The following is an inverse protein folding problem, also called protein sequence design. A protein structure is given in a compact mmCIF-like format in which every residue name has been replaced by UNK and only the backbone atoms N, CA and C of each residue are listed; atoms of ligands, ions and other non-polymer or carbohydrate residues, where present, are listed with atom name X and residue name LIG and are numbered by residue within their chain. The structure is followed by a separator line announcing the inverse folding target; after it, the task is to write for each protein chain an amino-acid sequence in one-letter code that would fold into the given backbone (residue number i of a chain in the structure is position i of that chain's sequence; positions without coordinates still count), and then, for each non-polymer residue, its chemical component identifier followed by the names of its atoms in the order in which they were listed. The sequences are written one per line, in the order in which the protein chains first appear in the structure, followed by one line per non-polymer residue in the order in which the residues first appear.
data_IF_541352065454
#
_entry.id   IF_541352065454
#
_cell.length_a   1.000
_cell.length_b   1.000
_cell.length_c   1.000
_cell.angle_alpha   90.00
_cell.angle_beta   90.00
_cell.angle_gamma   90.00
#
_symmetry.space_group_name_H-M   'P 1'
#
loop_
_entity.id
_entity.type
_entity.pdbx_description
1 polymer ?
#
# COMPACT_ATOMS: atom_id res chain seq x y z
N UNK A 1 -29.74 17.08 17.55
CA UNK A 1 -29.76 17.50 16.75
C UNK A 1 -27.92 16.59 17.06
N UNK A 2 -27.95 15.47 16.66
CA UNK A 2 -25.90 14.64 16.87
C UNK A 2 -25.27 14.66 15.29
N UNK A 3 -24.83 15.73 15.18
CA UNK A 3 -23.46 16.06 13.95
C UNK A 3 -23.01 14.71 14.50
N UNK A 4 -23.09 13.35 13.26
CA UNK A 4 -22.75 12.28 13.20
C UNK A 4 -21.40 13.09 12.38
N UNK A 5 -20.04 13.41 13.33
CA UNK A 5 -19.22 13.55 12.41
C UNK A 5 -18.82 12.23 11.73
N UNK A 6 -19.09 11.88 10.52
CA UNK A 6 -18.74 10.55 9.76
C UNK A 6 -17.39 10.54 9.40
N UNK A 7 -16.57 9.87 10.23
CA UNK A 7 -14.91 10.53 10.34
C UNK A 7 -14.23 10.42 8.87
N UNK A 8 -13.43 10.85 8.23
CA UNK A 8 -13.26 10.78 6.85
C UNK A 8 -12.36 9.13 6.54
N UNK A 9 -12.35 8.68 7.54
CA UNK A 9 -11.90 7.24 7.60
C UNK A 9 -13.12 6.58 7.04
N UNK A 10 -14.22 6.60 7.44
CA UNK A 10 -15.78 5.99 6.73
C UNK A 10 -16.19 6.26 5.03
N UNK A 11 -15.14 7.17 4.23
CA UNK A 11 -15.13 7.81 2.88
C UNK A 11 -14.70 7.40 2.30
N UNK A 12 -13.19 6.29 2.60
CA UNK A 12 -12.50 6.11 1.80
C UNK A 12 -12.95 4.42 1.10
N UNK A 13 -13.90 4.39 0.22
CA UNK A 13 -14.41 3.57 -0.66
C UNK A 13 -13.06 2.88 -1.18
N UNK A 14 -13.07 1.58 -2.05
CA UNK A 14 -12.38 0.47 -2.53
C UNK A 14 -11.92 1.34 -3.58
N UNK A 15 -12.51 2.28 -3.83
CA UNK A 15 -12.30 2.56 -5.62
C UNK A 15 -11.39 3.81 -5.64
N UNK A 16 -11.02 4.51 -4.45
CA UNK A 16 -10.53 5.36 -3.72
C UNK A 16 -8.58 4.81 -3.24
N UNK A 17 -9.03 3.80 -2.30
CA UNK A 17 -8.05 3.42 -2.28
C UNK A 17 -6.72 2.32 -3.32
N UNK A 18 -7.69 1.90 -4.27
CA UNK A 18 -7.40 1.23 -5.88
C UNK A 18 -6.60 2.41 -6.58
N UNK A 19 -7.30 3.48 -6.62
CA UNK A 19 -6.38 4.83 -7.67
C UNK A 19 -5.51 5.53 -6.78
N UNK A 20 -5.33 5.48 -5.09
CA UNK A 20 -4.10 5.88 -4.48
C UNK A 20 -2.62 4.83 -5.00
N UNK A 21 -3.75 3.51 -4.83
CA UNK A 21 -2.31 2.38 -5.19
C UNK A 21 -1.68 2.02 -6.54
N UNK A 22 -2.30 2.75 -7.73
CA UNK A 22 -2.07 2.81 -8.96
C UNK A 22 -1.44 4.30 -9.11
N UNK A 23 -1.75 5.07 -8.38
CA UNK A 23 -0.66 6.45 -8.45
C UNK A 23 0.97 6.08 -7.76
N UNK A 24 0.58 5.41 -6.75
CA UNK A 24 1.81 4.77 -6.28
C UNK A 24 2.52 4.06 -6.96
N UNK A 25 2.19 3.16 -7.49
CA UNK A 25 3.29 2.27 -8.13
C UNK A 25 3.71 3.10 -10.19
N UNK A 26 2.82 4.10 -10.41
CA UNK A 26 3.55 4.64 -11.40
C UNK A 26 4.50 5.80 -10.64
N UNK A 27 4.30 6.04 -9.24
CA UNK A 27 5.96 6.52 -8.54
C UNK A 27 6.75 5.71 -8.46
N UNK A 28 6.71 4.82 -8.25
CA UNK A 28 7.86 3.84 -8.08
C UNK A 28 8.35 3.22 -9.64
N UNK A 29 7.79 3.50 -10.69
CA UNK A 29 7.68 3.12 -11.91
C UNK A 29 8.27 4.34 -12.64
N UNK A 30 8.98 5.71 -12.09
CA UNK A 30 8.75 6.62 -12.52
C UNK A 30 10.28 6.84 -12.05
N UNK A 31 10.94 6.11 -11.01
CA UNK A 31 11.86 6.49 -10.10
C UNK A 31 12.94 4.95 -11.04
N UNK A 32 14.17 5.54 -11.27
CA UNK A 32 15.22 5.19 -12.09
C UNK A 32 15.81 3.97 -11.61
N UNK A 33 15.49 4.00 -9.94
CA UNK A 33 16.46 3.13 -9.25
C UNK A 33 15.23 2.03 -8.63
N UNK A 34 13.77 2.13 -8.98
CA UNK A 34 12.88 1.31 -8.28
C UNK A 34 12.37 1.39 -10.02
N UNK A 35 11.86 1.31 -10.80
CA UNK A 35 11.69 0.84 -11.95
C UNK A 35 12.18 -0.56 -12.57
N UNK A 36 13.53 -0.89 -12.70
CA UNK A 36 14.00 -2.27 -12.74
C UNK A 36 13.13 -3.41 -11.93
N UNK A 37 12.81 -3.38 -10.76
CA UNK A 37 12.23 -3.89 -10.02
C UNK A 37 10.20 -4.32 -10.60
N UNK A 38 9.52 -3.29 -11.29
CA UNK A 38 8.47 -3.83 -11.82
C UNK A 38 8.65 -4.36 -13.25
N UNK A 39 9.82 -4.72 -13.62
CA UNK A 39 10.30 -5.32 -14.86
C UNK A 39 9.87 -6.86 -14.83
N UNK A 40 8.71 -7.03 -15.40
CA UNK A 40 8.34 -8.69 -15.85
C UNK A 40 7.29 -9.11 -14.42
N UNK A 41 6.51 -7.92 -13.56
CA UNK A 41 5.99 -7.51 -12.86
C UNK A 41 4.51 -7.71 -12.85
N UNK A 42 3.73 -8.26 -12.85
CA UNK A 42 2.20 -7.81 -12.99
C UNK A 42 1.81 -6.77 -12.22
N UNK A 43 1.57 -5.43 -12.79
CA UNK A 43 1.47 -4.22 -12.30
C UNK A 43 -0.44 -4.50 -11.65
N UNK A 44 -0.97 -5.12 -12.21
CA UNK A 44 -2.42 -5.11 -11.77
C UNK A 44 -2.84 -6.10 -10.80
N UNK A 45 -1.86 -7.35 -10.29
CA UNK A 45 -1.60 -8.13 -9.73
C UNK A 45 -1.10 -7.38 -8.72
N UNK A 46 -0.07 -6.83 -8.78
CA UNK A 46 0.63 -6.42 -7.39
C UNK A 46 -0.51 -4.87 -7.19
N UNK A 47 -1.29 -4.32 -8.04
CA UNK A 47 -1.71 -3.18 -6.98
C UNK A 47 -3.36 -3.63 -6.53
N UNK A 48 -3.40 -4.70 -6.90
CA UNK A 48 -4.44 -5.91 -6.35
C UNK A 48 -4.52 -6.32 -4.73
N UNK A 49 -2.93 -6.96 -4.84
CA UNK A 49 -2.77 -7.40 -3.58
C UNK A 49 -2.58 -5.85 -2.11
N UNK A 50 -1.94 -5.40 -3.07
CA UNK A 50 -1.61 -3.67 -1.75
C UNK A 50 -2.84 -3.12 -1.75
N UNK A 51 -3.95 -3.34 -2.53
CA UNK A 51 -5.14 -2.32 -2.38
C UNK A 51 -6.23 -3.35 -1.50
N UNK A 52 -5.71 -4.62 -1.12
CA UNK A 52 -6.72 -5.60 -0.25
C UNK A 52 -6.09 -5.14 0.80
N UNK A 53 -4.49 -5.37 1.33
CA UNK A 53 -3.66 -5.45 2.24
C UNK A 53 -4.27 -3.66 3.02
N UNK A 54 -3.58 -2.74 1.70
CA UNK A 54 -4.30 -1.29 2.45
C UNK A 54 -6.10 -1.40 3.00
N UNK A 55 -6.93 -1.98 2.46
CA UNK A 55 -7.94 -1.73 2.90
C UNK A 55 -8.19 -2.87 4.12
N UNK A 56 -7.55 -3.82 4.14
CA UNK A 56 -7.21 -4.28 5.15
C UNK A 56 -7.13 -3.16 6.63
N UNK A 57 -6.01 -3.28 6.62
CA UNK A 57 -5.13 -1.87 7.54
C UNK A 57 -5.95 -0.43 7.67
N UNK A 58 -6.76 -0.06 6.87
CA UNK A 58 -7.50 0.72 6.58
C UNK A 58 -9.10 0.52 7.14
N UNK A 59 -9.66 -0.40 6.97
CA UNK A 59 -10.57 -1.07 7.25
C UNK A 59 -10.92 -1.59 8.49
N UNK A 60 -9.83 -2.03 8.96
CA UNK A 60 -9.77 -2.56 10.41
C UNK A 60 -10.71 -2.05 11.48
N UNK A 61 -11.52 -1.40 10.88
CA UNK A 61 -12.93 -0.36 12.43
C UNK A 61 -14.05 -1.31 12.21
N UNK A 62 -14.27 -2.17 10.83
CA UNK A 62 -15.27 -2.85 10.27
C UNK A 62 -14.95 -4.83 10.09
N UNK A 63 -15.93 -5.34 10.62
CA UNK A 63 -15.67 -6.78 10.98
C UNK A 63 -14.92 -7.54 10.87
N UNK A 64 -15.05 -8.46 11.99
CA UNK A 64 -14.22 -9.62 11.92
C UNK A 64 -14.30 -10.74 11.17
N UNK A 65 -12.91 -11.49 11.04
CA UNK A 65 -12.56 -12.68 10.43
C UNK A 65 -13.19 -12.90 9.47
N UNK A 66 -12.18 -13.18 8.50
CA UNK A 66 -12.21 -14.22 7.69
C UNK A 66 -10.86 -13.80 6.88
N UNK A 67 -10.05 -15.21 6.58
CA UNK A 67 -8.63 -15.39 5.88
C UNK A 67 -7.66 -14.46 6.45
N UNK A 68 -6.77 -14.61 6.90
CA UNK A 68 -5.16 -14.32 7.44
C UNK A 68 -4.37 -14.65 5.87
N UNK A 69 -3.94 -14.15 5.06
CA UNK A 69 -3.22 -14.89 3.91
C UNK A 69 -1.67 -14.24 4.34
N UNK A 70 -1.47 -14.56 5.28
CA UNK A 70 0.62 -13.94 5.96
C UNK A 70 1.04 -14.79 5.96
N UNK A 71 0.56 -16.49 4.76
CA UNK A 71 1.39 -17.45 4.89
C UNK A 71 2.24 -17.31 3.27
N UNK A 72 1.21 -16.82 2.64
CA UNK A 72 1.96 -17.02 1.31
C UNK A 72 3.08 -15.45 0.92
N UNK A 73 4.37 -15.87 0.82
CA UNK A 73 5.47 -15.15 0.57
C UNK A 73 5.39 -14.29 -0.25
N UNK A 74 5.22 -13.06 0.43
CA UNK A 74 4.52 -11.57 -0.05
C UNK A 74 5.43 -11.05 -1.67
N UNK A 75 4.34 -10.55 -2.56
CA UNK A 75 5.56 -10.07 -3.84
C UNK A 75 6.22 -9.35 -3.13
N UNK A 76 7.77 -9.67 -3.03
CA UNK A 76 8.69 -8.80 -2.69
C UNK A 76 9.03 -8.10 -4.51
N UNK A 77 8.90 -6.39 -4.59
CA UNK A 77 9.34 -6.12 -5.57
C UNK A 77 10.42 -6.54 -5.55
N UNK A 78 10.27 -6.88 -7.16
CA UNK A 78 11.91 -7.72 -7.62
C UNK A 78 11.48 -9.49 -8.19
N UNK A 79 10.15 -10.18 -7.03
CA UNK A 79 10.51 -11.61 -7.25
C UNK A 79 11.62 -11.78 -7.00
N UNK A 80 11.61 -13.51 -6.37
CA UNK A 80 12.89 -14.51 -6.22
C UNK A 80 13.92 -13.98 -6.17
N UNK A 81 14.07 -13.95 -7.58
CA UNK A 81 15.58 -13.45 -8.43
C UNK A 81 16.24 -12.43 -8.01
N UNK A 82 15.93 -10.98 -7.79
CA UNK A 82 16.22 -9.81 -7.66
C UNK A 82 17.12 -9.71 -6.24
N UNK A 83 18.18 -8.85 -6.32
CA UNK A 83 18.35 -8.07 -5.08
C UNK A 83 17.40 -7.49 -3.97
N UNK A 84 17.36 -8.11 -2.81
CA UNK A 84 16.29 -6.93 -1.94
C UNK A 84 17.00 -5.89 -2.02
N UNK A 85 15.54 -4.91 -2.01
CA UNK A 85 15.63 -3.67 -2.03
C UNK A 85 15.97 -2.85 -0.64
N UNK A 86 17.60 -2.08 -0.98
CA UNK A 86 18.26 -1.34 -0.23
C UNK A 86 17.24 -0.60 0.94
N UNK A 87 18.11 -0.43 2.09
CA UNK A 87 17.41 0.46 3.12
C UNK A 87 16.71 1.99 2.72
N UNK A 88 17.53 2.61 1.75
CA UNK A 88 16.88 3.50 0.83
C UNK A 88 15.89 4.03 -0.17
N UNK A 89 16.08 2.34 -0.57
CA UNK A 89 14.79 1.94 -1.84
C UNK A 89 13.72 2.02 -0.78
N UNK A 90 14.09 1.07 0.44
CA UNK A 90 12.58 0.71 0.84
C UNK A 90 11.71 2.38 1.45
N UNK A 91 12.59 3.34 2.20
CA UNK A 91 12.28 4.38 2.32
C UNK A 91 11.56 4.99 1.29
N UNK A 92 12.07 5.32 -0.28
CA UNK A 92 11.60 6.32 -0.65
C UNK A 92 10.10 5.38 -1.48
N UNK A 93 9.97 4.05 -1.22
CA UNK A 93 9.04 3.29 -1.73
C UNK A 93 7.75 3.44 -0.64
N UNK A 94 8.13 3.75 0.53
CA UNK A 94 6.98 4.40 1.55
C UNK A 94 7.11 5.81 1.59
N UNK A 95 7.91 6.95 1.02
CA UNK A 95 7.42 8.13 1.02
C UNK A 95 6.81 8.48 -0.20
N UNK A 96 6.93 7.64 -1.55
CA UNK A 96 6.14 7.38 -2.63
C UNK A 96 4.63 7.01 -2.31
N UNK A 97 4.08 5.93 -0.68
CA UNK A 97 3.27 5.61 -0.87
C UNK A 97 2.64 6.61 0.23
N UNK A 98 3.24 7.51 0.82
CA UNK A 98 2.96 8.54 1.56
C UNK A 98 1.72 9.74 0.78
N UNK A 99 3.01 10.04 0.01
CA UNK A 99 2.61 10.86 -0.98
C UNK A 99 1.84 10.61 -1.81
N UNK A 100 1.22 9.52 -2.16
CA UNK A 100 -0.04 8.70 -3.18
C UNK A 100 -1.21 8.74 -1.91
N UNK A 101 -1.44 8.22 -0.45
CA UNK A 101 -2.52 8.68 -0.05
C UNK A 101 -2.59 9.97 0.95
N UNK A 102 -2.01 11.15 0.91
CA UNK A 102 -1.63 12.16 1.40
C UNK A 102 -2.74 13.13 0.29
N UNK A 103 -2.67 12.37 -1.39
CA UNK A 103 -3.74 12.70 -1.98
C UNK A 103 -5.27 12.08 -1.66
N UNK A 104 -5.44 11.77 -0.85
CA UNK A 104 -6.86 11.32 -0.05
C UNK A 104 -7.15 11.98 1.10
N UNK A 105 -6.57 13.11 1.34
CA UNK A 105 -6.26 13.89 2.52
C UNK A 105 -6.51 13.05 3.73
N UNK A 106 -5.94 12.05 4.00
CA UNK A 106 -5.45 10.96 5.06
C UNK A 106 -4.97 11.69 6.08
N UNK A 107 -5.68 11.47 7.49
CA UNK A 107 -4.94 11.60 8.91
C UNK A 107 -3.43 10.95 8.55
N UNK A 108 -2.53 11.92 9.30
CA UNK A 108 -1.60 11.26 9.19
C UNK A 108 -0.92 9.96 10.20
N UNK A 109 -1.62 9.98 11.07
CA UNK A 109 -1.83 8.37 11.95
C UNK A 109 -2.34 7.62 11.33
N UNK A 110 -3.12 7.00 10.24
CA UNK A 110 -3.51 6.56 9.12
C UNK A 110 -2.68 6.49 8.04
N UNK A 111 -1.51 7.37 7.64
CA UNK A 111 -0.91 6.79 6.39
C UNK A 111 0.32 6.34 7.50
N UNK A 112 0.68 6.49 8.46
CA UNK A 112 1.94 6.21 9.34
C UNK A 112 1.38 4.03 9.32
N UNK A 113 0.34 3.83 9.64
CA UNK A 113 -0.26 2.46 9.93
C UNK A 113 -0.10 1.75 8.32
N UNK A 114 -0.60 2.60 7.61
CA UNK A 114 -0.65 1.97 6.15
C UNK A 114 1.18 2.16 5.89
N UNK A 115 1.75 2.48 5.77
CA UNK A 115 3.31 2.57 5.85
C UNK A 115 3.70 1.04 6.53
N UNK A 116 3.67 1.02 8.34
CA UNK A 116 4.06 0.16 8.70
C UNK A 116 3.35 -1.34 8.24
N UNK A 117 2.30 -1.67 7.46
CA UNK A 117 1.50 -2.58 7.29
C UNK A 117 2.40 -3.16 5.72
N UNK A 118 2.90 -2.04 4.83
CA UNK A 118 3.63 -2.53 3.95
C UNK A 118 4.96 -2.56 4.06
N UNK A 119 5.45 -1.94 4.94
CA UNK A 119 7.05 -2.16 5.66
C UNK A 119 6.69 -3.78 6.07
N UNK A 120 6.24 -4.63 6.35
CA UNK A 120 6.06 -5.48 6.76
C UNK A 120 6.19 -6.68 5.36
N UNK A 121 5.58 -6.11 4.34
CA UNK A 121 5.45 -6.90 3.26
C UNK A 121 6.15 -6.62 2.26
N UNK A 122 7.63 -5.48 2.69
CA UNK A 122 8.71 -5.64 2.31
C UNK A 122 10.17 -6.17 2.64
N UNK A 123 10.03 -6.49 3.98
CA UNK A 123 10.93 -7.66 4.75
C UNK A 123 10.95 -9.01 4.67
N UNK A 124 9.36 -9.62 4.37
CA UNK A 124 9.02 -10.69 4.00
C UNK A 124 9.51 -11.35 2.20
#
# INVERSE_FOLDING_TARGET
MATCSREPRDRLGPVAVRAAVHRWLRLIAADAELAPYLIGVDRQRLAALFTARLGAALGGARRGSDGDPADAGGPALGGSRRPPLTGEQRWRVLDYLAAALWALDLPAATVVDAQRAVAGLLRA
#
